data_IF_939535102364
#
_entry.id   IF_939535102364
#
_cell.length_a   1.000
_cell.length_b   1.000
_cell.length_c   1.000
_cell.angle_alpha   90.00
_cell.angle_beta   90.00
_cell.angle_gamma   90.00
#
_symmetry.space_group_name_H-M   'P 1'
#
loop_
_entity.id
_entity.type
_entity.pdbx_description
1 polymer ?
#
# COMPACT_ATOMS: atom_id res chain seq x y z
N UNK A 1 18.39 -41.11 -11.82
CA UNK A 1 17.25 -40.36 -11.44
C UNK A 1 17.41 -39.84 -10.51
N UNK A 2 17.81 -38.75 -10.33
CA UNK A 2 18.12 -37.81 -8.61
C UNK A 2 16.85 -38.15 -7.86
N UNK A 3 16.90 -38.32 -6.97
CA UNK A 3 15.34 -38.44 -6.04
C UNK A 3 15.78 -36.88 -5.24
N UNK A 4 14.64 -36.08 -5.70
CA UNK A 4 14.26 -34.89 -4.97
C UNK A 4 14.26 -35.36 -3.45
N UNK A 5 14.88 -34.71 -2.91
CA UNK A 5 14.99 -34.19 -1.53
C UNK A 5 13.65 -33.58 -1.02
N UNK A 6 12.84 -34.61 -0.10
CA UNK A 6 11.61 -34.08 0.71
C UNK A 6 11.68 -32.47 1.08
N UNK A 7 10.35 -31.74 0.51
CA UNK A 7 10.24 -30.52 0.79
C UNK A 7 10.18 -30.82 2.26
N UNK A 8 11.04 -29.71 3.14
CA UNK A 8 10.87 -29.63 4.84
C UNK A 8 9.94 -28.93 4.82
N UNK A 9 8.40 -29.31 5.35
CA UNK A 9 7.26 -28.53 5.76
C UNK A 9 7.26 -27.63 6.93
N UNK A 10 6.82 -27.15 7.41
CA UNK A 10 6.34 -25.78 8.10
C UNK A 10 6.23 -26.58 9.81
N UNK A 11 5.56 -27.93 9.61
CA UNK A 11 5.67 -28.34 10.48
C UNK A 11 7.24 -29.40 11.26
N UNK A 12 8.15 -28.93 10.48
CA UNK A 12 9.78 -30.02 10.72
C UNK A 12 10.07 -29.24 11.75
N UNK A 13 10.70 -29.95 12.97
CA UNK A 13 11.32 -29.69 14.06
C UNK A 13 12.43 -29.06 14.29
N UNK A 14 13.14 -29.25 12.98
CA UNK A 14 14.37 -28.67 12.48
C UNK A 14 14.25 -27.06 11.89
N UNK A 15 12.82 -26.91 11.18
CA UNK A 15 12.74 -25.40 10.79
C UNK A 15 12.36 -24.65 11.93
N UNK A 16 11.38 -25.34 13.02
CA UNK A 16 10.87 -24.49 13.58
C UNK A 16 11.96 -24.42 14.94
N UNK A 17 12.89 -25.15 15.08
CA UNK A 17 14.38 -24.82 16.18
C UNK A 17 15.45 -23.53 15.24
N UNK A 18 15.10 -23.53 14.39
CA UNK A 18 15.93 -22.45 13.31
C UNK A 18 15.31 -21.22 13.04
N UNK A 19 13.77 -21.11 13.66
CA UNK A 19 12.97 -20.21 13.61
C UNK A 19 12.59 -19.23 15.02
N UNK A 20 12.79 -20.45 16.03
CA UNK A 20 12.92 -20.08 17.40
C UNK A 20 14.28 -19.49 17.87
N UNK A 21 15.55 -19.83 16.97
CA UNK A 21 16.89 -19.38 17.03
C UNK A 21 16.87 -17.86 16.79
N UNK A 22 16.92 -17.64 15.52
CA UNK A 22 16.63 -16.60 14.98
C UNK A 22 15.67 -15.29 15.50
N UNK A 23 14.34 -15.52 16.31
CA UNK A 23 13.85 -14.77 17.30
C UNK A 23 14.31 -14.26 18.36
N UNK A 24 14.68 -15.84 19.18
CA UNK A 24 15.79 -15.49 20.15
C UNK A 24 16.84 -14.55 20.12
N UNK A 25 17.97 -14.63 19.19
CA UNK A 25 18.75 -13.44 18.64
C UNK A 25 18.58 -11.92 18.38
N UNK A 26 17.45 -12.00 17.34
CA UNK A 26 17.03 -10.31 17.03
C UNK A 26 16.32 -9.98 18.72
N UNK A 27 15.68 -10.90 19.49
CA UNK A 27 14.95 -10.53 20.81
C UNK A 27 16.48 -9.99 22.02
N UNK A 28 17.45 -10.97 21.93
CA UNK A 28 18.96 -10.43 22.50
C UNK A 28 19.57 -9.47 22.20
N UNK A 29 19.41 -8.93 21.04
CA UNK A 29 20.00 -7.86 20.58
C UNK A 29 19.16 -6.51 21.03
N UNK A 30 17.57 -6.54 20.95
CA UNK A 30 16.76 -6.01 21.39
C UNK A 30 17.02 -5.40 23.00
N UNK A 31 17.05 -6.55 24.01
CA UNK A 31 16.91 -6.64 24.89
C UNK A 31 18.23 -5.63 25.97
N UNK A 32 19.43 -6.08 25.11
CA UNK A 32 20.80 -5.62 25.22
C UNK A 32 21.08 -4.10 25.13
N UNK A 33 20.32 -4.02 23.90
CA UNK A 33 19.98 -2.36 23.57
C UNK A 33 19.16 -1.59 24.23
N UNK A 34 17.80 -2.17 25.07
CA UNK A 34 17.48 -1.48 25.38
C UNK A 34 17.37 -1.68 27.44
N UNK A 35 17.92 -2.20 27.48
CA UNK A 35 18.56 -2.79 29.21
C UNK A 35 19.99 -1.85 30.01
N UNK A 36 20.93 -1.42 28.59
CA UNK A 36 21.94 -0.45 29.01
C UNK A 36 21.51 0.73 29.33
N UNK A 37 21.94 1.39 30.80
CA UNK A 37 21.25 2.49 31.13
C UNK A 37 22.29 3.84 30.35
N UNK A 38 23.40 3.73 29.52
CA UNK A 38 24.16 4.40 29.14
C UNK A 38 23.76 4.66 27.74
N UNK A 39 22.80 3.99 27.41
CA UNK A 39 22.77 4.29 25.79
C UNK A 39 21.93 5.88 25.31
N UNK A 40 21.49 6.83 26.78
CA UNK A 40 21.11 7.77 26.09
C UNK A 40 22.53 8.83 26.14
N UNK A 41 23.43 8.42 26.69
CA UNK A 41 24.80 9.09 27.10
C UNK A 41 25.69 9.02 26.03
N UNK A 42 25.34 8.29 25.05
CA UNK A 42 26.51 8.09 23.74
C UNK A 42 25.81 8.82 22.78
N UNK A 43 25.14 9.55 22.84
CA UNK A 43 24.53 10.38 21.65
C UNK A 43 23.14 9.87 20.55
N UNK A 44 23.23 8.34 20.68
CA UNK A 44 22.35 7.55 19.91
C UNK A 44 21.25 7.33 20.99
N UNK A 45 20.85 8.12 21.70
CA UNK A 45 19.86 8.79 22.84
C UNK A 45 18.21 8.60 22.33
N UNK A 46 17.73 8.48 20.91
CA UNK A 46 16.79 8.11 20.40
C UNK A 46 16.21 7.26 20.47
N UNK A 47 15.51 6.44 19.26
CA UNK A 47 15.07 5.31 18.95
C UNK A 47 15.67 4.13 18.45
N UNK A 48 16.03 3.17 18.80
CA UNK A 48 16.26 2.11 18.21
C UNK A 48 16.30 1.90 17.02
N UNK A 49 17.18 1.71 16.80
CA UNK A 49 17.30 1.47 15.40
C UNK A 49 17.23 -0.26 14.35
N UNK A 50 16.10 -0.61 14.24
CA UNK A 50 15.87 -2.14 13.55
C UNK A 50 16.27 -2.58 12.24
N UNK A 51 17.21 -2.81 11.62
CA UNK A 51 17.50 -3.39 10.21
C UNK A 51 16.00 -3.73 9.48
N UNK A 52 15.51 -4.64 10.15
CA UNK A 52 14.25 -5.15 9.78
C UNK A 52 12.93 -4.40 9.04
N UNK A 53 12.97 -2.99 9.89
CA UNK A 53 12.28 -2.14 9.33
C UNK A 53 13.13 -0.82 7.86
N UNK A 54 13.83 -0.81 9.10
CA UNK A 54 14.95 -0.12 7.84
C UNK A 54 14.95 -0.83 6.46
N UNK A 55 15.40 -1.92 6.33
CA UNK A 55 15.07 -2.77 4.81
C UNK A 55 13.68 -2.86 4.32
N UNK A 56 12.57 -2.40 5.22
CA UNK A 56 11.29 -2.90 4.54
C UNK A 56 10.67 -1.25 4.22
N UNK A 57 10.84 -0.28 4.39
CA UNK A 57 10.94 1.17 4.31
C UNK A 57 11.90 1.64 3.04
N UNK A 58 13.15 0.69 2.60
CA UNK A 58 14.27 0.79 1.70
C UNK A 58 13.15 0.30 0.41
N UNK A 59 12.95 -0.99 0.85
CA UNK A 59 12.02 -1.47 -0.14
C UNK A 59 10.30 -0.68 -0.38
N UNK A 60 9.85 -0.35 0.27
CA UNK A 60 8.73 0.46 -0.23
C UNK A 60 9.09 1.80 -0.44
N UNK A 61 10.57 2.41 -0.56
CA UNK A 61 10.26 3.67 -1.43
C UNK A 61 11.40 3.00 -3.21
N UNK A 62 12.02 1.95 -2.78
CA UNK A 62 12.60 1.55 -4.41
C UNK A 62 11.91 0.43 -4.77
N UNK A 63 10.09 0.75 -5.02
CA UNK A 63 9.45 -0.35 -5.53
C UNK A 63 9.58 0.32 -7.05
N UNK A 64 9.23 1.49 -7.41
CA UNK A 64 9.57 1.82 -8.86
C UNK A 64 10.47 0.75 -9.72
N UNK A 65 11.83 0.67 -8.98
CA UNK A 65 13.04 0.34 -9.64
C UNK A 65 12.89 -1.19 -9.73
N UNK A 66 11.90 -1.99 -9.40
CA UNK A 66 11.93 -2.92 -9.22
C UNK A 66 10.31 -3.51 -9.76
N UNK A 67 9.97 -2.62 -10.86
CA UNK A 67 8.27 -2.76 -11.14
C UNK A 67 8.98 -3.54 -12.60
N UNK A 68 8.40 -4.55 -12.57
CA UNK A 68 8.15 -5.18 -13.89
C UNK A 68 7.13 -5.09 -14.34
N UNK A 69 7.01 -4.16 -15.69
CA UNK A 69 5.36 -4.07 -16.56
C UNK A 69 4.92 -6.07 -17.35
N UNK A 70 3.68 -6.65 -16.58
CA UNK A 70 3.34 -7.46 -17.07
C UNK A 70 1.84 -7.17 -17.30
N UNK A 71 1.27 -7.87 -17.77
CA UNK A 71 0.12 -7.59 -18.85
C UNK A 71 -1.24 -7.16 -17.83
N UNK A 72 -1.01 -8.27 -16.79
CA UNK A 72 -1.55 -8.13 -15.67
C UNK A 72 -1.96 -7.16 -14.81
N UNK A 73 -0.26 -6.35 -14.19
CA UNK A 73 -0.09 -4.91 -13.79
C UNK A 73 -0.38 -4.30 -14.43
N UNK A 74 -0.57 -3.85 -15.88
CA UNK A 74 -0.83 -3.23 -16.84
C UNK A 74 -2.13 -3.09 -16.80
N UNK A 75 -3.17 -3.88 -17.22
CA UNK A 75 -4.38 -4.09 -17.47
C UNK A 75 -5.15 -3.44 -15.83
N UNK A 76 -4.64 -4.07 -14.88
CA UNK A 76 -5.52 -3.17 -13.06
C UNK A 76 -4.45 -2.08 -13.03
N UNK A 77 -3.61 -1.36 -13.69
CA UNK A 77 -3.43 -0.01 -14.16
C UNK A 77 -4.73 0.54 -14.68
N UNK A 78 -4.80 0.40 -15.93
CA UNK A 78 -5.94 1.12 -16.60
C UNK A 78 -7.34 0.82 -16.23
N UNK A 79 -7.63 -0.23 -15.39
CA UNK A 79 -8.98 -0.33 -15.05
C UNK A 79 -8.92 1.03 -13.50
N UNK A 80 -7.99 1.00 -12.99
CA UNK A 80 -7.78 1.68 -11.46
C UNK A 80 -7.51 3.04 -11.84
N UNK A 81 -7.14 3.71 -13.22
CA UNK A 81 -7.20 4.81 -13.59
C UNK A 81 -7.67 5.08 -14.43
N UNK A 82 -8.44 4.46 -15.71
CA UNK A 82 -8.86 4.97 -16.71
C UNK A 82 -10.33 4.93 -16.48
N UNK A 83 -11.07 3.53 -16.20
CA UNK A 83 -12.52 3.77 -15.74
C UNK A 83 -12.87 4.53 -14.49
N UNK A 84 -12.73 4.83 -13.86
CA UNK A 84 -12.98 6.12 -12.45
C UNK A 84 -13.05 7.30 -13.39
N UNK A 85 -12.01 7.59 -14.10
CA UNK A 85 -12.00 8.54 -14.96
C UNK A 85 -12.72 8.93 -16.04
N UNK A 86 -13.19 8.08 -17.01
CA UNK A 86 -14.24 7.78 -17.70
C UNK A 86 -15.94 7.69 -17.34
N UNK A 87 -15.89 7.15 -15.78
CA UNK A 87 -16.92 7.28 -15.11
C UNK A 87 -17.26 8.29 -14.57
N UNK A 88 -16.33 8.77 -14.45
CA UNK A 88 -16.69 10.31 -13.76
C UNK A 88 -17.30 11.26 -14.94
N UNK A 89 -16.37 11.68 -15.74
CA UNK A 89 -16.56 12.40 -16.58
C UNK A 89 -18.29 12.04 -17.39
N UNK A 90 -18.49 10.89 -17.79
CA UNK A 90 -19.89 10.47 -18.17
C UNK A 90 -20.87 10.56 -17.18
N UNK A 91 -21.13 10.60 -16.31
CA UNK A 91 -21.50 10.88 -14.93
C UNK A 91 -21.97 12.56 -14.58
N UNK A 92 -20.55 13.25 -15.00
CA UNK A 92 -21.00 14.59 -14.86
C UNK A 92 -21.68 15.14 -16.09
N UNK A 93 -21.40 14.90 -17.33
CA UNK A 93 -22.06 14.97 -19.09
C UNK A 93 -23.41 14.93 -18.74
N UNK A 94 -23.75 13.59 -18.46
CA UNK A 94 -25.06 12.99 -18.47
C UNK A 94 -25.95 14.04 -17.43
N UNK A 95 -25.42 14.34 -16.29
CA UNK A 95 -25.87 15.49 -15.10
C UNK A 95 -26.69 17.23 -15.88
N UNK A 96 -25.03 17.35 -16.83
CA UNK A 96 -25.28 18.64 -17.24
C UNK A 96 -26.69 18.58 -18.11
N UNK A 97 -26.36 17.43 -19.51
CA UNK A 97 -27.35 17.50 -20.12
C UNK A 97 -28.70 17.41 -20.02
N UNK A 98 -29.03 16.18 -18.63
CA UNK A 98 -29.66 16.41 -18.33
C UNK A 98 -30.73 17.38 -17.37
N UNK A 99 -29.98 18.19 -17.03
CA UNK A 99 -29.94 19.53 -16.44
C UNK A 99 -30.71 20.94 -17.19
N UNK A 100 -29.54 20.84 -18.53
CA UNK A 100 -29.87 21.83 -19.64
C UNK A 100 -31.03 21.58 -20.36
N UNK A 101 -31.64 20.16 -20.44
CA UNK A 101 -32.76 20.07 -21.02
C UNK A 101 -34.07 20.41 -20.44
N UNK A 102 -34.23 19.68 -19.06
CA UNK A 102 -35.09 19.97 -18.13
C UNK A 102 -35.55 21.51 -18.43
N UNK A 103 -34.18 22.87 -18.65
CA UNK A 103 -34.38 24.34 -18.14
C UNK A 103 -35.04 24.71 -19.50
N UNK A 104 -34.36 23.83 -20.74
CA UNK A 104 -35.08 24.08 -22.05
C UNK A 104 -36.70 23.93 -22.22
N UNK A 105 -36.58 22.68 -21.77
CA UNK A 105 -38.32 22.63 -21.97
C UNK A 105 -39.16 23.21 -20.43
N UNK A 106 -38.55 24.09 -19.83
CA UNK A 106 -39.58 24.73 -18.87
C UNK A 106 -39.77 23.88 -17.81
N UNK A 107 -39.49 22.67 -17.68
CA UNK A 107 -39.79 22.25 -16.46
C UNK A 107 -38.95 21.92 -15.71
N UNK A 108 -37.85 23.17 -15.34
CA UNK A 108 -37.50 23.68 -14.04
C UNK A 108 -38.24 25.11 -13.84
N UNK A 109 -38.84 25.27 -12.78
CA UNK A 109 -38.97 27.20 -12.48
C UNK A 109 -37.62 27.78 -12.16
N UNK A 110 -38.17 29.17 -13.22
CA UNK A 110 -36.63 29.88 -12.83
C UNK A 110 -36.78 29.86 -11.04
N UNK A 111 -37.33 30.03 -10.22
CA UNK A 111 -36.96 30.05 -8.93
C UNK A 111 -36.43 28.91 -8.27
N UNK A 112 -36.00 27.79 -8.79
CA UNK A 112 -35.88 25.98 -8.33
C UNK A 112 -33.82 26.15 -8.91
N UNK A 113 -33.76 26.78 -10.12
CA UNK A 113 -32.31 27.03 -10.72
C UNK A 113 -31.14 27.11 -9.75
N UNK A 114 -30.45 26.03 -9.89
CA UNK A 114 -28.61 26.50 -8.87
C UNK A 114 -28.35 27.61 -9.07
N UNK A 115 -27.74 27.51 -10.31
CA UNK A 115 -26.77 28.74 -10.55
C UNK A 115 -27.55 29.81 -11.82
N UNK A 116 -28.11 30.78 -10.62
CA UNK A 116 -28.48 31.68 -11.40
C UNK A 116 -28.22 33.23 -11.66
N UNK A 117 -26.99 33.35 -10.50
CA UNK A 117 -26.28 34.89 -10.43
C UNK A 117 -25.12 34.89 -9.87
N UNK A 118 -24.46 33.44 -10.81
CA UNK A 118 -22.76 33.63 -11.12
C UNK A 118 -22.25 33.47 -12.09
#
# INVERSE_FOLDING_TARGET
>A
MASASPFKTITDPEIIKKKNALRKAVSEEYIKNCSNPYRNVKMEGGTLFDVGVQRYMSLKSTQYEFFKPTPKTSLLGILLLVVPYCTLTYVIKKERDRRENLIRTGQVAYRDRGFKFA
#
